data_IF_847514864078
#
_entry.id   IF_847514864078
#
_cell.length_a   1.000
_cell.length_b   1.000
_cell.length_c   1.000
_cell.angle_alpha   90.00
_cell.angle_beta   90.00
_cell.angle_gamma   90.00
#
_symmetry.space_group_name_H-M   'P 1'
#
loop_
_entity.id
_entity.type
_entity.pdbx_description
1 polymer ?
#
# COMPACT_ATOMS: atom_id res chain seq x y z
N UNK A 1 -10.17 -16.40 -7.79
CA UNK A 1 -10.74 -15.17 -8.01
C UNK A 1 -9.71 -14.21 -9.10
N UNK A 2 -8.61 -14.26 -8.38
CA UNK A 2 -7.59 -13.66 -9.62
C UNK A 2 -7.34 -14.09 -10.60
N UNK A 3 -7.00 -15.31 -10.48
CA UNK A 3 -6.75 -15.84 -11.70
C UNK A 3 -8.01 -15.57 -12.85
N UNK A 4 -9.63 -15.56 -12.30
CA UNK A 4 -10.15 -14.81 -13.33
C UNK A 4 -10.26 -13.56 -13.46
N UNK A 5 -10.02 -12.51 -12.61
CA UNK A 5 -9.61 -11.11 -13.19
C UNK A 5 -8.67 -10.69 -13.70
N UNK A 6 -7.74 -11.66 -14.25
CA UNK A 6 -6.72 -12.09 -15.09
C UNK A 6 -7.27 -11.69 -16.69
N UNK A 7 -8.37 -12.74 -16.81
CA UNK A 7 -9.54 -12.69 -17.99
C UNK A 7 -10.31 -12.43 -18.52
N UNK A 8 -11.16 -11.59 -17.33
CA UNK A 8 -12.78 -11.00 -16.93
C UNK A 8 -12.53 -10.19 -16.26
N UNK A 9 -13.71 -8.70 -16.47
CA UNK A 9 -13.69 -7.92 -15.97
C UNK A 9 -14.65 -8.55 -14.60
N UNK A 10 -14.46 -8.15 -13.32
CA UNK A 10 -15.13 -8.54 -12.14
C UNK A 10 -17.07 -8.64 -12.33
N UNK A 11 -17.07 -7.28 -12.91
CA UNK A 11 -18.93 -8.15 -12.83
C UNK A 11 -18.78 -8.67 -13.59
N UNK A 12 -18.47 -9.43 -14.58
CA UNK A 12 -18.69 -10.32 -15.57
C UNK A 12 -18.06 -12.19 -15.03
N UNK A 13 -17.74 -11.98 -13.81
CA UNK A 13 -17.32 -13.25 -12.59
C UNK A 13 -18.69 -13.76 -12.21
N UNK A 14 -19.07 -14.69 -12.74
CA UNK A 14 -19.88 -15.49 -12.03
C UNK A 14 -19.81 -16.15 -11.06
N UNK A 15 -20.61 -16.61 -9.89
CA UNK A 15 -20.50 -18.19 -8.97
C UNK A 15 -20.16 -18.78 -10.02
N UNK A 16 -20.62 -19.34 -11.13
CA UNK A 16 -20.72 -20.58 -11.32
C UNK A 16 -18.84 -20.80 -11.90
N UNK A 17 -18.33 -19.96 -12.24
CA UNK A 17 -17.17 -19.88 -13.10
C UNK A 17 -16.12 -19.35 -11.54
N UNK A 18 -16.23 -18.85 -10.81
CA UNK A 18 -16.04 -19.69 -9.18
C UNK A 18 -15.16 -20.92 -8.30
N UNK A 19 -16.69 -21.43 -8.60
CA UNK A 19 -16.45 -22.05 -8.14
C UNK A 19 -16.03 -23.85 -9.17
N UNK A 20 -16.20 -23.46 -10.63
CA UNK A 20 -15.58 -24.67 -11.61
C UNK A 20 -13.97 -23.99 -11.39
N UNK A 21 -13.64 -22.73 -11.51
CA UNK A 21 -11.97 -22.72 -11.63
C UNK A 21 -11.50 -23.24 -10.04
N UNK A 22 -12.29 -23.35 -9.02
CA UNK A 22 -11.87 -23.94 -7.88
C UNK A 22 -12.00 -25.28 -7.14
N UNK A 23 -12.69 -26.06 -8.48
CA UNK A 23 -13.65 -27.59 -8.47
C UNK A 23 -13.74 -27.58 -7.01
N UNK A 24 -14.63 -26.71 -6.83
CA UNK A 24 -15.71 -26.81 -5.64
C UNK A 24 -17.03 -26.97 -6.03
N UNK A 25 -18.17 -27.30 -5.07
CA UNK A 25 -19.71 -26.66 -5.61
C UNK A 25 -19.69 -25.92 -4.60
N UNK A 26 -20.89 -25.16 -5.04
CA UNK A 26 -21.73 -24.14 -4.04
C UNK A 26 -21.86 -24.37 -2.97
N UNK A 27 -22.18 -25.27 -2.13
CA UNK A 27 -22.21 -25.17 -1.10
C UNK A 27 -21.08 -25.09 0.06
N UNK A 28 -20.43 -25.49 -1.00
CA UNK A 28 -18.43 -25.31 0.23
C UNK A 28 -18.00 -23.53 -0.25
N UNK A 29 -18.63 -23.09 -1.04
CA UNK A 29 -18.33 -22.06 -1.61
C UNK A 29 -19.01 -21.05 -0.47
N UNK A 30 -20.57 -21.26 -0.65
CA UNK A 30 -20.83 -20.05 0.00
C UNK A 30 -21.15 -20.62 2.20
N UNK A 31 -20.48 -21.81 2.86
CA UNK A 31 -19.68 -21.97 3.39
C UNK A 31 -19.03 -20.89 4.55
N UNK A 32 -17.96 -20.49 3.32
CA UNK A 32 -16.85 -19.73 3.56
C UNK A 32 -17.30 -17.83 3.01
N UNK A 33 -17.95 -17.72 2.27
CA UNK A 33 -18.07 -16.43 1.15
C UNK A 33 -19.77 -16.42 1.10
N UNK A 34 -19.99 -15.03 1.57
CA UNK A 34 -20.97 -14.80 1.12
C UNK A 34 -21.87 -14.93 -0.43
N UNK A 35 -20.83 -14.16 -1.27
CA UNK A 35 -20.97 -13.57 -2.42
C UNK A 35 -19.44 -13.54 -2.86
N UNK A 36 -19.16 -12.74 -4.22
CA UNK A 36 -18.15 -13.20 -4.82
C UNK A 36 -17.33 -11.46 -4.53
N UNK A 37 -18.22 -10.54 -3.51
CA UNK A 37 -17.73 -9.31 -3.03
C UNK A 37 -17.13 -9.60 -1.90
N UNK A 38 -17.50 -10.60 -1.00
CA UNK A 38 -17.04 -11.28 0.29
C UNK A 38 -15.91 -11.52 0.09
N UNK A 39 -15.44 -12.31 -0.95
CA UNK A 39 -14.39 -13.17 -1.31
C UNK A 39 -13.24 -11.82 -2.02
N UNK A 40 -13.74 -10.80 -3.01
CA UNK A 40 -12.46 -9.82 -3.07
C UNK A 40 -11.86 -9.41 -1.82
N UNK A 41 -13.14 -8.89 -0.94
CA UNK A 41 -12.62 -7.96 0.30
C UNK A 41 -11.97 -9.30 0.91
N UNK A 42 -11.97 -10.44 1.18
CA UNK A 42 -11.07 -10.98 1.94
C UNK A 42 -9.78 -11.20 1.41
N UNK A 43 -10.16 -11.52 0.07
CA UNK A 43 -8.12 -11.20 -0.81
C UNK A 43 -7.70 -9.93 -0.16
N UNK A 44 -8.62 -8.96 -0.22
CA UNK A 44 -7.90 -7.66 0.08
C UNK A 44 -7.34 -7.25 1.04
N UNK A 45 -8.12 -7.97 2.35
CA UNK A 45 -7.85 -7.84 3.78
C UNK A 45 -6.20 -8.82 3.98
N UNK A 46 -6.73 -10.04 3.30
CA UNK A 46 -4.89 -10.88 3.47
C UNK A 46 -4.01 -9.98 3.24
N UNK A 47 -3.64 -9.20 1.92
CA UNK A 47 -2.83 -7.86 1.11
C UNK A 47 -2.64 -7.30 2.38
N UNK A 48 -3.52 -6.51 2.60
CA UNK A 48 -3.60 -5.52 4.07
C UNK A 48 -2.67 -5.62 5.20
N UNK A 49 -3.26 -7.14 5.40
CA UNK A 49 -2.28 -7.57 7.01
C UNK A 49 -0.87 -8.00 6.07
N UNK A 50 -0.65 -8.55 4.96
CA UNK A 50 0.61 -8.50 4.99
C UNK A 50 1.73 -7.64 4.79
N UNK A 51 1.06 -6.21 4.01
CA UNK A 51 1.60 -5.12 4.11
C UNK A 51 1.58 -4.21 5.64
N UNK A 52 0.55 -3.87 6.08
CA UNK A 52 0.38 -3.88 7.56
C UNK A 52 1.62 -4.51 8.14
N UNK A 53 2.18 -5.64 8.16
CA UNK A 53 3.52 -6.39 8.58
C UNK A 53 4.36 -5.45 7.93
N UNK A 54 4.89 -5.72 6.73
CA UNK A 54 5.85 -5.04 6.10
C UNK A 54 5.83 -3.20 6.38
N UNK A 55 4.75 -2.39 6.74
CA UNK A 55 5.21 -1.12 7.21
C UNK A 55 5.23 -0.93 8.49
N UNK A 56 5.15 -2.05 9.59
CA UNK A 56 4.83 -1.59 11.28
C UNK A 56 6.27 -1.27 11.76
N UNK A 57 7.31 -1.29 10.60
CA UNK A 57 8.69 -0.38 11.52
C UNK A 57 8.42 1.02 11.15
N UNK A 58 7.37 1.50 10.44
CA UNK A 58 8.04 2.63 9.81
C UNK A 58 7.48 3.73 11.40
N UNK A 59 6.73 3.00 11.96
CA UNK A 59 6.54 3.71 13.87
C UNK A 59 7.88 3.88 14.56
N UNK A 60 9.29 3.46 13.83
CA UNK A 60 10.45 3.73 13.83
C UNK A 60 11.20 4.73 13.21
N UNK A 61 10.73 5.16 12.09
CA UNK A 61 11.02 6.03 11.09
C UNK A 61 11.49 5.81 9.28
N UNK A 62 12.29 6.27 8.69
CA UNK A 62 12.06 6.35 7.71
C UNK A 62 13.64 6.25 7.28
N UNK A 63 13.71 4.74 6.92
CA UNK A 63 15.79 4.19 7.17
C UNK A 63 15.49 3.79 5.56
N UNK A 64 16.42 2.73 5.45
CA UNK A 64 17.16 1.75 3.95
C UNK A 64 16.70 0.57 4.07
N UNK A 65 16.21 0.07 5.78
CA UNK A 65 15.68 -0.96 5.72
C UNK A 65 13.85 -1.54 5.86
N UNK A 66 13.07 -0.22 6.04
CA UNK A 66 12.08 -0.15 5.88
C UNK A 66 11.28 -0.09 4.81
N UNK A 67 12.00 1.03 4.44
CA UNK A 67 11.64 0.64 2.88
C UNK A 67 11.95 -0.19 1.91
N UNK A 68 13.17 -0.87 2.16
CA UNK A 68 13.62 -2.15 1.56
C UNK A 68 12.57 -3.58 1.57
N UNK A 69 11.81 -2.98 3.01
CA UNK A 69 10.78 -4.60 3.58
C UNK A 69 9.62 -4.31 2.62
N UNK A 70 9.35 -2.71 2.65
CA UNK A 70 8.38 -2.30 1.45
C UNK A 70 8.70 -3.01 0.36
N UNK A 71 9.62 -2.83 -0.41
CA UNK A 71 9.63 -3.31 -2.14
C UNK A 71 9.44 -4.55 -2.28
N UNK A 72 9.96 -5.17 -1.14
CA UNK A 72 10.15 -6.91 -1.02
C UNK A 72 9.05 -7.08 -1.16
N UNK A 73 8.21 -6.38 -0.26
CA UNK A 73 6.62 -7.06 -0.14
C UNK A 73 5.83 -6.63 -1.12
N UNK A 74 6.20 -5.24 -2.03
CA UNK A 74 5.54 -5.27 -3.38
C UNK A 74 6.27 -6.13 -4.71
N UNK A 75 7.53 -7.08 -4.39
CA UNK A 75 8.27 -7.94 -5.36
C UNK A 75 7.49 -9.54 -5.03
N UNK A 76 7.13 -9.76 -3.87
CA UNK A 76 6.42 -10.65 -3.43
C UNK A 76 5.10 -10.91 -3.92
N UNK A 77 4.14 -9.79 -3.69
CA UNK A 77 2.76 -9.78 -4.08
C UNK A 77 2.51 -9.00 -5.81
N UNK A 78 3.36 -8.81 -6.66
CA UNK A 78 3.54 -7.72 -7.56
C UNK A 78 2.51 -8.40 -8.61
N UNK A 79 2.18 -9.42 -9.28
CA UNK A 79 1.24 -10.07 -10.38
C UNK A 79 -0.22 -9.61 -9.60
N UNK A 80 -0.35 -10.04 -8.11
CA UNK A 80 -1.55 -10.05 -7.46
C UNK A 80 -2.23 -8.54 -7.33
N UNK A 81 -1.18 -7.73 -6.85
CA UNK A 81 -1.21 -6.19 -6.80
C UNK A 81 -1.85 -5.46 -7.68
N UNK A 82 -0.89 -5.60 -9.12
CA UNK A 82 -1.32 -5.34 -10.56
C UNK A 82 -2.30 -5.34 -10.95
N UNK A 83 -3.04 -6.72 -10.52
CA UNK A 83 -4.80 -7.09 -10.79
C UNK A 83 -5.68 -6.25 -9.93
N UNK A 84 -5.17 -6.60 -8.64
CA UNK A 84 -6.07 -5.85 -8.04
C UNK A 84 -6.28 -4.02 -8.26
N UNK A 85 -5.12 -3.52 -8.83
CA UNK A 85 -5.09 -2.07 -9.38
C UNK A 85 -5.80 -1.82 -10.61
N UNK A 86 -5.63 -2.91 -11.45
CA UNK A 86 -5.84 -2.60 -13.40
C UNK A 86 -7.37 -2.86 -12.92
N UNK A 87 -8.09 -3.15 -12.19
CA UNK A 87 -9.28 -3.59 -12.79
C UNK A 87 -10.36 -2.89 -11.81
N UNK A 88 -11.56 -2.69 -12.49
CA UNK A 88 -12.39 -2.18 -11.48
C UNK A 88 -13.33 -2.94 -10.60
N UNK A 89 -12.24 -2.66 -9.44
CA UNK A 89 -13.33 -3.33 -8.21
C UNK A 89 -13.96 -2.11 -6.65
N UNK A 90 -14.39 -3.20 -6.31
CA UNK A 90 -15.70 -2.46 -5.28
C UNK A 90 -14.56 -2.44 -3.61
N UNK A 91 -13.15 -2.70 -3.74
CA UNK A 91 -11.68 -1.77 -3.69
C UNK A 91 -10.98 -1.24 -3.93
N UNK A 92 -10.39 -0.30 -3.00
CA UNK A 92 -9.15 0.43 -3.08
C UNK A 92 -8.13 0.15 -2.35
N UNK A 93 -7.31 -1.24 -2.78
CA UNK A 93 -6.15 -1.78 -1.95
C UNK A 93 -5.12 -0.98 -1.42
N UNK A 94 -4.95 0.36 -2.19
CA UNK A 94 -3.91 1.50 -2.80
C UNK A 94 -4.24 2.46 -0.87
N UNK A 95 -5.79 2.90 -1.21
CA UNK A 95 -6.41 3.74 -0.35
C UNK A 95 -5.94 3.25 1.18
N UNK A 96 -6.99 1.89 1.04
CA UNK A 96 -6.12 1.03 2.51
C UNK A 96 -4.62 0.70 2.67
N UNK A 97 -4.08 0.58 2.15
CA UNK A 97 -2.35 0.64 2.46
C UNK A 97 -1.70 1.96 3.00
N UNK A 98 -1.90 3.15 2.03
CA UNK A 98 -2.14 4.35 2.17
C UNK A 98 -2.01 4.95 3.56
N UNK A 99 -3.37 4.70 4.03
CA UNK A 99 -3.80 4.89 5.47
C UNK A 99 -3.36 4.20 6.71
N UNK A 100 -3.04 2.83 6.54
CA UNK A 100 -2.06 1.92 6.86
C UNK A 100 -0.87 3.04 7.46
N UNK A 101 -0.38 3.09 6.56
CA UNK A 101 0.79 3.30 6.43
C UNK A 101 1.08 5.28 7.16
N UNK A 102 0.23 5.78 6.92
CA UNK A 102 -0.17 7.10 7.06
C UNK A 102 -0.22 7.17 9.01
N UNK A 103 -0.92 6.22 9.98
CA UNK A 103 -0.68 5.56 10.79
C UNK A 103 0.22 5.57 11.46
N UNK A 104 1.32 4.88 11.37
CA UNK A 104 2.20 4.51 11.30
C UNK A 104 3.55 5.58 11.51
N UNK A 105 3.11 5.97 10.72
CA UNK A 105 3.92 7.82 10.27
C UNK A 105 3.93 8.63 11.30
N UNK A 106 2.24 8.91 11.17
CA UNK A 106 1.55 9.65 12.25
C UNK A 106 2.44 9.31 13.83
N UNK A 107 2.50 7.83 13.89
CA UNK A 107 3.30 7.38 15.46
C UNK A 107 4.52 7.66 15.34
N UNK A 108 4.94 7.68 14.51
CA UNK A 108 6.66 8.31 14.71
C UNK A 108 7.02 10.14 14.61
N UNK A 109 6.31 10.68 13.96
CA UNK A 109 6.19 12.25 14.03
C UNK A 109 5.92 13.09 15.13
N UNK A 110 5.03 12.11 15.43
CA UNK A 110 4.29 12.33 17.48
C UNK A 110 5.26 12.48 18.32
N UNK A 111 6.97 11.91 18.46
CA UNK A 111 7.96 12.02 19.20
C UNK A 111 8.74 13.34 18.89
N UNK A 112 8.20 14.04 17.74
CA UNK A 112 8.77 14.92 17.57
C UNK A 112 8.01 16.57 17.29
N UNK A 113 7.00 15.96 17.21
CA UNK A 113 5.74 17.61 16.94
C UNK A 113 4.55 17.48 17.31
N UNK A 114 4.48 18.11 18.11
CA UNK A 114 3.35 18.44 18.99
C UNK A 114 2.10 19.29 18.42
N UNK A 115 1.99 19.25 16.99
CA UNK A 115 0.99 20.05 16.28
C UNK A 115 0.10 18.86 15.40
N UNK A 116 -1.42 18.18 15.76
CA UNK A 116 -1.60 17.32 15.28
C UNK A 116 -1.80 17.07 13.87
N UNK A 117 -2.80 18.42 13.30
CA UNK A 117 -2.98 18.41 12.33
C UNK A 117 -1.88 18.69 10.94
N UNK A 118 -0.85 19.11 11.58
CA UNK A 118 0.95 18.53 10.79
C UNK A 118 0.86 17.64 10.48
N UNK A 119 1.27 16.87 11.88
CA UNK A 119 1.41 15.50 11.70
C UNK A 119 0.86 14.63 10.70
N UNK A 120 -0.69 14.52 10.82
CA UNK A 120 -1.50 14.27 9.56
C UNK A 120 -0.95 14.84 8.28
N UNK A 121 -1.07 15.64 7.90
CA UNK A 121 -0.28 16.60 6.84
C UNK A 121 0.84 16.08 6.38
N UNK A 122 1.98 15.59 7.15
CA UNK A 122 3.43 15.54 6.58
C UNK A 122 3.40 13.68 6.66
N UNK A 123 2.56 12.89 7.52
CA UNK A 123 2.72 11.73 7.04
C UNK A 123 1.34 11.28 6.17
N UNK A 124 0.64 11.95 5.44
CA UNK A 124 -0.25 11.66 4.50
C UNK A 124 0.84 11.70 3.36
N UNK A 125 1.29 13.02 3.08
CA UNK A 125 2.62 13.05 1.81
C UNK A 125 3.58 12.16 1.97
N UNK A 126 4.23 11.80 2.92
CA UNK A 126 5.31 10.64 3.21
C UNK A 126 5.02 9.43 2.13
N UNK A 127 3.75 9.17 3.31
CA UNK A 127 2.88 7.61 2.70
C UNK A 127 2.85 7.60 1.02
N UNK A 128 2.10 9.17 0.83
CA UNK A 128 1.96 8.91 -0.54
C UNK A 128 3.19 8.88 -1.56
N UNK A 129 4.12 9.57 -1.20
CA UNK A 129 5.01 10.03 -1.76
C UNK A 129 5.76 8.47 -1.96
N UNK A 130 6.15 7.65 -1.08
CA UNK A 130 6.56 6.28 -0.71
C UNK A 130 5.98 5.24 -1.73
N UNK A 131 4.28 5.04 -1.79
CA UNK A 131 3.77 4.52 -1.74
C UNK A 131 3.94 4.42 -3.80
N UNK A 132 4.21 5.93 -3.91
CA UNK A 132 4.07 6.05 -5.57
C UNK A 132 4.42 6.12 -5.91
N UNK A 133 6.18 6.05 -5.25
CA UNK A 133 7.45 6.11 -6.25
C UNK A 133 7.46 4.41 -5.99
N UNK A 134 7.14 3.01 -5.62
CA UNK A 134 7.50 1.92 -5.20
C UNK A 134 6.49 1.25 -6.33
N UNK A 135 4.91 1.57 -6.22
CA UNK A 135 3.96 1.72 -7.17
C UNK A 135 4.76 1.93 -8.86
N UNK A 136 5.22 3.18 -9.03
CA UNK A 136 6.01 3.62 -10.06
C UNK A 136 7.14 2.23 -10.46
N UNK A 137 8.18 2.16 -9.51
CA UNK A 137 9.03 1.28 -10.06
C UNK A 137 8.39 -0.22 -10.41
N UNK A 138 7.55 -0.73 -9.74
CA UNK A 138 7.09 -1.93 -10.21
C UNK A 138 6.26 -2.01 -11.82
N UNK A 139 5.57 -0.96 -11.79
CA UNK A 139 5.42 -0.79 -13.34
C UNK A 139 5.97 -0.52 -14.67
N UNK A 140 7.31 -0.10 -14.49
CA UNK A 140 8.35 0.57 -15.20
C UNK A 140 9.91 0.51 -14.89
N UNK A 141 9.61 -1.42 -15.00
CA UNK A 141 10.36 -1.94 -14.37
C UNK A 141 12.39 -2.21 -14.56
N UNK A 142 12.19 -1.71 -15.47
CA UNK A 142 13.56 -1.41 -17.14
C UNK A 142 14.80 -0.92 -16.63
N UNK A 143 14.86 -0.05 -15.89
CA UNK A 143 16.07 0.96 -15.85
C UNK A 143 16.76 1.31 -14.32
N UNK A 144 16.06 1.26 -13.23
CA UNK A 144 16.14 1.38 -12.13
C UNK A 144 16.88 0.16 -11.04
N UNK A 145 18.00 0.26 -10.34
CA UNK A 145 18.20 -0.84 -9.39
C UNK A 145 17.40 -0.65 -8.05
N UNK A 146 17.26 -1.58 -7.29
CA UNK A 146 16.75 -1.70 -6.09
C UNK A 146 16.86 -0.34 -4.83
N UNK A 147 18.43 -0.51 -5.11
CA UNK A 147 19.24 0.71 -4.03
C UNK A 147 18.86 2.13 -4.62
N UNK A 148 18.77 2.37 -6.15
CA UNK A 148 18.79 3.22 -6.30
C UNK A 148 17.26 4.34 -5.79
N UNK A 149 16.25 3.37 -5.63
CA UNK A 149 14.81 3.75 -5.15
C UNK A 149 14.96 3.74 -4.17
N UNK A 150 15.25 3.32 -3.81
CA UNK A 150 15.54 3.29 -2.00
C UNK A 150 16.20 4.80 -1.48
N UNK A 151 17.49 4.74 -2.67
CA UNK A 151 18.13 6.11 -1.92
C UNK A 151 16.91 8.05 -2.48
N UNK A 152 16.15 7.30 -3.65
CA UNK A 152 15.37 8.58 -4.34
C UNK A 152 14.36 8.94 -3.27
N UNK A 153 13.62 7.46 -2.53
CA UNK A 153 12.51 7.46 -1.70
C UNK A 153 13.42 8.66 -0.49
N UNK A 154 14.08 7.97 0.06
CA UNK A 154 14.90 9.00 0.75
C UNK A 154 15.42 10.22 1.10
N UNK A 155 15.88 10.75 -0.39
CA UNK A 155 16.16 11.85 -0.35
C UNK A 155 14.93 12.73 -0.70
N UNK A 156 14.00 12.04 -1.53
CA UNK A 156 12.99 12.57 -1.46
C UNK A 156 11.92 13.70 -0.30
N UNK A 157 12.40 12.37 0.51
CA UNK A 157 11.39 12.63 1.95
C UNK A 157 11.98 13.49 3.10
N UNK A 158 13.59 13.51 3.14
CA UNK A 158 14.40 13.89 3.65
C UNK A 158 14.76 15.38 3.52
N UNK A 159 14.69 15.61 2.27
CA UNK A 159 15.01 17.03 1.59
C UNK A 159 14.23 17.35 1.89
N UNK A 160 12.34 17.07 1.64
CA UNK A 160 11.00 18.19 1.38
C UNK A 160 10.70 18.42 3.33
N UNK A 161 10.86 17.45 3.88
CA UNK A 161 10.55 17.47 5.31
C UNK A 161 11.43 18.40 6.40
N UNK A 162 12.87 18.30 5.80
CA UNK A 162 13.74 19.19 6.53
C UNK A 162 13.29 20.31 6.77
N UNK A 163 13.15 21.06 4.96
CA UNK A 163 13.19 22.48 4.55
C UNK A 163 11.95 22.81 4.62
N UNK A 164 10.80 21.96 5.16
CA UNK A 164 9.79 22.45 5.48
C UNK A 164 9.46 22.83 6.89
N UNK A 165 10.18 21.69 7.20
CA UNK A 165 9.86 21.70 9.18
C UNK A 165 11.31 23.58 9.47
N UNK A 166 12.09 23.44 8.79
CA UNK A 166 13.08 24.10 9.38
C UNK A 166 12.24 25.77 9.14
N UNK A 167 11.25 25.95 7.82
CA UNK A 167 11.01 27.06 7.35
C UNK A 167 9.56 27.77 8.49
N UNK A 168 8.71 26.21 8.62
CA UNK A 168 7.91 26.44 9.83
C UNK A 168 8.38 27.12 11.15
N UNK A 169 9.22 26.63 11.89
CA UNK A 169 10.47 26.94 13.07
C UNK A 169 10.82 28.25 12.69
N UNK A 170 11.03 28.93 11.49
CA UNK A 170 11.63 29.82 11.81
C UNK A 170 10.73 31.26 11.95
N UNK A 171 9.26 30.71 11.00
CA UNK A 171 8.72 32.07 11.02
C UNK A 171 7.85 31.65 12.31
N UNK A 172 7.35 30.66 13.23
CA UNK A 172 6.94 30.75 14.32
C UNK A 172 7.76 31.25 15.95
N UNK A 173 8.85 31.93 15.51
CA UNK A 173 9.88 32.81 16.12
C UNK A 173 9.82 34.25 15.88
N UNK A 174 8.66 34.51 15.30
CA UNK A 174 8.15 35.86 14.64
C UNK A 174 6.86 36.47 15.46
#
# INVERSE_FOLDING_TARGET
MLHLLKKYAFKDITMSMLVDECRINKTTFYRHYSDKYDLIEKISKDYISLFSKASSNFVNGINVHNIDCLIQFFDDNKDELLILESKILPINIFEDMHAIMTLDLCTYFKKSINQDDLIKLYASLISNNILTTIKWYHKNYLNFERNQIIQIVLQTVETGLEQSITAIMKKGKR
#
